data_IF_508040293372
#
_entry.id   IF_508040293372
#
_cell.length_a   1.000
_cell.length_b   1.000
_cell.length_c   1.000
_cell.angle_alpha   90.00
_cell.angle_beta   90.00
_cell.angle_gamma   90.00
#
_symmetry.space_group_name_H-M   'P 1'
#
loop_
_entity.id
_entity.type
_entity.pdbx_description
1 polymer ?
#
# COMPACT_ATOMS: atom_id res chain seq x y z
N UNK A 1 -10.43 12.52 10.28
CA UNK A 1 -9.05 12.49 10.68
C UNK A 1 -9.04 12.02 8.67
N UNK A 2 -7.83 12.59 8.37
CA UNK A 2 -6.98 12.36 7.53
C UNK A 2 -6.09 11.05 7.77
N UNK A 3 -6.07 10.36 6.82
CA UNK A 3 -4.45 9.43 7.09
C UNK A 3 -3.59 9.58 6.14
N UNK A 4 -2.97 8.44 5.53
CA UNK A 4 -1.31 8.52 4.96
C UNK A 4 -0.86 6.85 4.78
N UNK A 5 -0.74 6.52 3.08
CA UNK A 5 -0.05 5.59 3.25
C UNK A 5 1.86 6.32 3.20
N UNK A 6 2.90 5.31 3.64
CA UNK A 6 3.86 5.90 3.92
C UNK A 6 4.59 4.86 3.33
N UNK A 7 5.36 5.64 2.18
CA UNK A 7 6.11 4.35 1.19
C UNK A 7 7.52 4.59 1.57
N UNK A 8 8.04 5.52 1.85
CA UNK A 8 9.58 5.89 2.51
C UNK A 8 9.65 7.53 3.00
N UNK A 9 10.57 7.38 3.83
CA UNK A 9 11.03 8.56 4.68
C UNK A 9 9.72 10.05 3.95
N UNK A 10 10.49 10.02 2.87
CA UNK A 10 9.83 11.24 1.85
C UNK A 10 8.83 11.41 0.84
N UNK A 11 8.20 10.04 1.04
CA UNK A 11 7.24 9.41 0.10
C UNK A 11 5.67 9.04 0.38
N UNK A 12 4.65 9.93 0.36
CA UNK A 12 3.87 9.39 0.98
C UNK A 12 2.05 9.89 0.16
N UNK A 13 1.27 8.95 -0.26
CA UNK A 13 0.51 9.54 0.04
C UNK A 13 -1.05 9.60 0.54
N UNK A 14 -1.32 11.14 0.68
CA UNK A 14 -2.16 11.54 1.34
C UNK A 14 -3.50 11.01 1.35
N UNK A 15 -4.55 10.78 2.27
CA UNK A 15 -6.05 10.42 2.14
C UNK A 15 -6.89 10.46 2.68
N UNK A 16 -7.92 10.55 2.55
CA UNK A 16 -9.20 10.89 3.54
C UNK A 16 -9.08 9.27 4.25
N UNK A 17 -9.57 9.46 6.11
CA UNK A 17 -9.98 8.36 6.49
C UNK A 17 -10.90 7.16 5.23
N UNK A 18 -11.92 7.50 5.19
CA UNK A 18 -12.32 6.41 4.23
C UNK A 18 -11.33 5.79 3.31
N UNK A 19 -11.34 6.48 2.32
CA UNK A 19 -10.16 5.98 1.55
C UNK A 19 -9.05 5.29 2.12
N UNK A 20 -8.05 5.62 3.60
CA UNK A 20 -7.16 4.93 3.94
C UNK A 20 -7.91 3.64 4.33
N UNK A 21 -9.08 3.73 5.04
CA UNK A 21 -9.98 2.30 5.13
C UNK A 21 -10.12 1.34 4.41
N UNK A 22 -10.96 1.72 3.49
CA UNK A 22 -10.83 1.19 2.20
C UNK A 22 -9.62 0.24 1.53
N UNK A 23 -8.30 1.50 1.44
CA UNK A 23 -7.28 0.51 0.56
C UNK A 23 -6.82 -0.04 2.00
N UNK A 24 -6.49 -0.24 2.71
CA UNK A 24 -6.37 -1.03 4.08
C UNK A 24 -6.76 -2.69 4.07
N UNK A 25 -8.26 -2.32 4.13
CA UNK A 25 -9.01 -3.35 3.86
C UNK A 25 -8.63 -4.06 2.46
N UNK A 26 -9.01 -3.40 1.35
CA UNK A 26 -8.84 -3.92 0.07
C UNK A 26 -7.40 -4.81 -0.38
N UNK A 27 -6.17 -4.19 0.91
CA UNK A 27 -4.49 -4.21 -0.05
C UNK A 27 -4.39 -5.96 1.41
N UNK A 28 -5.14 -5.50 2.64
CA UNK A 28 -5.06 -6.62 3.22
C UNK A 28 -5.44 -7.92 3.49
N UNK A 29 -6.80 -8.29 2.43
CA UNK A 29 -7.29 -8.97 1.67
C UNK A 29 -6.63 -9.77 0.95
N UNK A 30 -5.37 -9.14 0.32
CA UNK A 30 -4.72 -9.76 -1.11
C UNK A 30 -3.22 -10.23 -0.86
N UNK A 31 -3.02 -10.45 0.40
CA UNK A 31 -1.43 -11.10 0.71
C UNK A 31 -2.19 -12.77 0.74
N UNK A 32 -0.99 -13.19 0.03
CA UNK A 32 -0.55 -14.85 0.39
C UNK A 32 -0.15 -14.99 1.79
N UNK A 33 -0.69 -16.31 2.06
CA UNK A 33 0.08 -16.83 3.62
C UNK A 33 1.17 -16.65 3.34
N UNK A 34 2.63 -17.16 2.58
CA UNK A 34 3.65 -16.84 2.85
C UNK A 34 4.34 -14.95 3.09
N UNK A 35 3.30 -14.33 2.25
CA UNK A 35 3.67 -13.07 2.88
C UNK A 35 3.41 -12.09 3.74
N UNK A 36 2.65 -12.94 4.67
CA UNK A 36 1.93 -12.14 5.66
C UNK A 36 2.77 -11.55 6.81
N UNK A 37 3.96 -11.93 6.94
CA UNK A 37 5.28 -11.11 7.86
C UNK A 37 5.25 -9.08 7.23
N UNK A 38 4.53 -9.45 5.89
CA UNK A 38 4.90 -7.80 5.18
C UNK A 38 3.71 -7.29 5.46
N UNK A 39 2.69 -7.87 5.19
CA UNK A 39 1.73 -7.41 6.19
C UNK A 39 1.39 -7.00 7.67
N UNK A 40 2.14 -7.53 8.53
CA UNK A 40 2.22 -7.26 9.95
C UNK A 40 3.10 -6.37 9.98
N UNK A 41 4.72 -6.24 9.20
CA UNK A 41 5.15 -5.10 9.26
C UNK A 41 4.44 -3.60 8.78
N UNK A 42 4.18 -3.94 7.89
CA UNK A 42 3.30 -2.57 6.91
C UNK A 42 2.36 -1.99 8.13
N UNK A 43 1.59 -2.83 8.37
CA UNK A 43 0.19 -2.50 9.04
C UNK A 43 0.50 -2.57 10.76
N UNK A 44 1.94 -2.75 11.07
CA UNK A 44 1.94 -2.28 12.27
C UNK A 44 1.83 -0.98 13.17
N UNK A 45 2.13 0.34 12.50
CA UNK A 45 1.34 1.39 12.84
C UNK A 45 0.03 1.59 13.36
N UNK A 46 -1.12 0.97 12.80
CA UNK A 46 -2.33 1.36 12.63
C UNK A 46 -2.47 0.07 13.66
N UNK A 47 -2.19 -1.38 13.70
CA UNK A 47 -2.71 -2.29 14.36
C UNK A 47 -2.23 -2.57 15.81
N UNK A 48 -0.81 -2.25 16.27
CA UNK A 48 -0.32 -1.68 17.45
C UNK A 48 -0.23 -0.33 17.70
N UNK A 49 -0.36 0.64 17.05
CA UNK A 49 0.21 2.44 17.04
C UNK A 49 -1.01 3.27 17.09
N UNK A 50 -2.11 2.21 16.89
CA UNK A 50 -3.66 3.09 16.57
C UNK A 50 -3.36 4.09 15.46
N UNK A 51 -2.60 4.00 14.64
CA UNK A 51 -2.28 5.84 13.88
C UNK A 51 -3.15 5.55 12.78
N UNK A 52 -3.49 6.32 12.22
CA UNK A 52 -4.06 6.77 10.81
C UNK A 52 -3.22 6.62 9.50
N UNK A 53 -2.13 5.76 9.82
CA UNK A 53 -1.57 5.30 8.65
C UNK A 53 -0.29 3.93 8.65
N UNK A 54 -0.34 3.38 7.32
CA UNK A 54 0.73 2.14 7.34
C UNK A 54 1.73 2.58 6.69
N UNK A 55 2.96 1.59 6.86
CA UNK A 55 4.04 2.05 6.55
C UNK A 55 5.00 1.04 5.53
N UNK A 56 5.48 0.93 4.29
CA UNK A 56 6.58 0.23 4.32
C UNK A 56 7.79 1.04 4.41
N UNK A 57 8.37 1.50 4.62
CA UNK A 57 9.68 2.23 5.19
C UNK A 57 10.26 1.35 5.42
N UNK A 58 10.25 0.54 6.46
CA UNK A 58 11.22 -0.64 6.74
C UNK A 58 11.53 -2.04 5.96
N UNK A 59 10.78 -1.89 4.85
CA UNK A 59 10.88 -2.86 3.60
C UNK A 59 12.24 -2.63 3.11
N UNK A 60 12.52 -3.67 2.79
CA UNK A 60 13.93 -3.92 1.33
C UNK A 60 13.11 -4.14 0.33
N UNK A 61 13.97 -3.88 -1.41
CA UNK A 61 13.55 -4.53 -2.10
C UNK A 61 12.62 -5.18 -2.63
N UNK A 62 12.71 -6.42 -1.84
CA UNK A 62 11.85 -8.01 -2.06
C UNK A 62 10.69 -7.50 -1.49
N UNK A 63 10.69 -7.65 -0.18
CA UNK A 63 9.60 -6.88 0.70
C UNK A 63 8.49 -5.94 0.09
N UNK A 64 9.04 -4.60 -0.53
CA UNK A 64 8.39 -3.80 -1.46
C UNK A 64 7.93 -4.28 -2.56
N UNK A 65 8.37 -4.91 -3.65
CA UNK A 65 8.05 -5.29 -4.88
C UNK A 65 7.12 -6.66 -4.47
N UNK A 66 6.71 -7.40 -3.50
CA UNK A 66 5.82 -8.50 -3.12
C UNK A 66 4.44 -7.52 -2.36
N UNK A 67 4.95 -6.12 -1.86
CA UNK A 67 3.71 -5.42 -1.39
C UNK A 67 3.09 -4.37 -3.15
N UNK A 68 4.16 -3.80 -3.75
CA UNK A 68 3.40 -3.51 -4.58
C UNK A 68 2.87 -4.95 -5.41
N UNK A 69 3.10 -6.08 -5.66
CA UNK A 69 2.14 -6.70 -6.36
C UNK A 69 0.85 -7.25 -5.56
N UNK A 70 0.92 -7.02 -4.43
CA UNK A 70 -0.32 -6.77 -3.73
C UNK A 70 -1.32 -5.78 -4.30
N UNK A 71 -0.91 -4.75 -3.46
CA UNK A 71 -1.89 -3.43 -3.98
C UNK A 71 -1.96 -3.01 -5.46
N UNK A 72 -0.87 -4.29 -6.85
CA UNK A 72 -1.97 -4.56 -7.80
C UNK A 72 -3.12 -5.51 -7.84
N UNK A 73 -2.65 -6.19 -7.09
CA UNK A 73 -3.98 -7.54 -7.40
C UNK A 73 -5.34 -6.88 -6.62
N UNK A 74 -4.85 -6.37 -5.40
CA UNK A 74 -5.93 -5.26 -4.33
C UNK A 74 -6.93 -4.26 -5.81
N UNK A 75 -6.06 -3.87 -6.34
CA UNK A 75 -6.80 -3.03 -7.85
C UNK A 75 -7.52 -3.58 -8.37
N UNK A 76 -6.99 -4.51 -9.21
CA UNK A 76 -7.94 -5.40 -10.04
C UNK A 76 -9.38 -6.17 -9.67
N UNK A 77 -9.21 -6.88 -8.25
CA UNK A 77 -9.74 -7.39 -7.71
C UNK A 77 -11.14 -6.40 -7.27
N UNK A 78 -10.59 -4.90 -6.60
CA UNK A 78 -11.61 -3.72 -6.63
C UNK A 78 -12.19 -3.37 -7.98
N UNK A 79 -11.90 -3.67 -9.11
CA UNK A 79 -12.40 -3.32 -10.75
C UNK A 79 -13.82 -3.59 -10.76
N UNK A 80 -14.27 -4.80 -10.40
CA UNK A 80 -15.59 -4.94 -10.24
C UNK A 80 -16.48 -4.51 -8.93
N UNK A 81 -16.18 -3.53 -7.87
CA UNK A 81 -17.19 -2.84 -7.39
C UNK A 81 -17.40 -1.77 -7.89
N UNK A 82 -18.92 -1.03 -7.30
CA UNK A 82 -19.26 -0.52 -7.92
C UNK A 82 -18.85 0.94 -7.56
N UNK A 83 -18.26 0.66 -6.16
CA UNK A 83 -17.31 2.23 -5.69
C UNK A 83 -16.08 2.36 -6.28
N UNK A 84 -15.68 1.43 -7.52
CA UNK A 84 -14.30 1.68 -7.57
C UNK A 84 -13.41 2.92 -8.77
N UNK A 85 -14.42 3.72 -9.18
CA UNK A 85 -14.16 4.87 -9.88
C UNK A 85 -14.07 6.02 -9.03
N UNK A 86 -14.75 5.60 -7.70
CA UNK A 86 -14.69 7.32 -7.02
C UNK A 86 -12.91 6.76 -5.33
N UNK A 87 -12.43 5.82 -6.21
CA UNK A 87 -10.69 5.30 -5.29
C UNK A 87 -9.88 5.21 -6.44
N UNK A 88 -10.40 4.70 -7.85
CA UNK A 88 -9.49 4.93 -8.81
C UNK A 88 -8.27 5.56 -9.11
N UNK A 89 -8.46 7.11 -8.67
CA UNK A 89 -7.25 8.06 -8.61
C UNK A 89 -6.57 7.43 -7.30
N UNK A 90 -6.87 7.51 -6.44
CA UNK A 90 -5.90 6.77 -4.77
C UNK A 90 -5.23 5.64 -5.59
N UNK A 91 -6.02 4.47 -5.96
CA UNK A 91 -5.07 3.50 -6.36
C UNK A 91 -3.65 4.16 -7.53
N UNK A 92 -4.27 4.37 -8.50
CA UNK A 92 -3.49 5.12 -9.52
C UNK A 92 -2.11 5.75 -8.74
N UNK A 93 -2.24 6.87 -7.67
CA UNK A 93 -1.09 7.54 -7.22
C UNK A 93 0.04 6.62 -6.39
N UNK A 94 -0.86 5.18 -5.76
CA UNK A 94 -0.21 4.37 -4.33
C UNK A 94 0.27 3.67 -5.52
N UNK A 95 -0.19 3.25 -6.31
CA UNK A 95 0.69 2.30 -7.53
C UNK A 95 1.96 3.03 -8.66
N UNK A 96 1.63 4.41 -8.38
CA UNK A 96 2.83 5.41 -9.70
C UNK A 96 3.78 5.65 -8.17
N UNK A 97 3.83 5.69 -7.11
CA UNK A 97 4.15 6.17 -5.76
C UNK A 97 5.41 4.96 -5.54
N UNK A 98 5.00 3.75 -5.88
CA UNK A 98 5.36 2.93 -4.92
C UNK A 98 6.34 2.18 -6.43
N UNK A 99 5.91 2.22 -7.55
CA UNK A 99 7.02 2.32 -8.55
C UNK A 99 8.05 2.82 -9.00
N UNK A 100 8.04 4.37 -8.04
CA UNK A 100 8.97 5.32 -8.74
C UNK A 100 9.77 5.46 -7.05
N UNK A 101 9.60 4.17 -6.40
CA UNK A 101 9.62 4.13 -5.27
C UNK A 101 12.28 2.95 -5.30
N UNK A 102 12.91 3.85 -5.08
CA UNK A 102 13.95 3.47 -5.40
C UNK A 102 14.82 1.96 -4.93
N UNK A 103 14.26 1.64 -4.32
CA UNK A 103 13.74 0.29 -3.95
C UNK A 103 13.92 -0.48 -4.97
N UNK A 104 12.77 -0.29 -5.84
CA UNK A 104 12.10 -0.90 -6.98
C UNK A 104 13.20 -0.29 -8.12
N UNK A 105 14.20 0.42 -8.22
CA UNK A 105 15.18 0.81 -9.19
C UNK A 105 16.49 -0.12 -9.64
N UNK A 106 16.36 -0.54 -10.46
CA UNK A 106 16.91 -1.72 -11.51
C UNK A 106 18.09 -1.29 -11.25
N UNK A 107 18.63 -2.46 -10.76
CA UNK A 107 20.35 -2.94 -10.46
C UNK A 107 20.26 -2.84 -11.93
N UNK A 108 21.12 -1.44 -12.20
CA UNK A 108 21.50 -1.58 -13.98
C UNK A 108 22.70 -0.48 -13.89
N UNK A 109 24.03 -1.22 -13.83
CA UNK A 109 25.21 -0.51 -14.33
C UNK A 109 25.44 -0.79 -15.68
#
# INVERSE_FOLDING_TARGET
MAGSIIISKDVRVQVGASQLDYLVSRIGDQFHSSDMWIKDEVYLPMEEGGMSFISTESLNSNGLSIFLATVMRARAASQAEESFPLYENVWNQLVEKLRQDARLGVSGN
#
